data_IF_021222015561
#
_entry.id   IF_021222015561
#
_cell.length_a   1.000
_cell.length_b   1.000
_cell.length_c   1.000
_cell.angle_alpha   90.00
_cell.angle_beta   90.00
_cell.angle_gamma   90.00
#
_symmetry.space_group_name_H-M   'P 1'
#
loop_
_entity.id
_entity.type
_entity.pdbx_description
1 polymer ?
#
# COMPACT_ATOMS: atom_id res chain seq x y z
N UNK A 1 -20.72 10.28 -8.18
CA UNK A 1 -19.78 11.17 -8.43
C UNK A 1 -18.15 10.19 -8.22
N UNK A 2 -17.50 10.25 -9.46
CA UNK A 2 -15.71 9.72 -9.36
C UNK A 2 -15.29 10.74 -9.48
N UNK A 3 -14.02 10.82 -9.21
CA UNK A 3 -12.23 11.27 -9.20
C UNK A 3 -11.93 11.39 -10.15
N UNK A 4 -11.82 12.48 -10.58
CA UNK A 4 -10.93 12.60 -12.09
C UNK A 4 -9.52 12.33 -12.15
N UNK A 5 -9.08 11.14 -12.81
CA UNK A 5 -7.65 10.56 -12.85
C UNK A 5 -7.02 10.75 -14.66
N UNK A 6 -5.66 10.94 -13.74
CA UNK A 6 -5.15 11.01 -15.54
C UNK A 6 -3.95 9.88 -15.46
N UNK A 7 -3.69 9.83 -16.68
CA UNK A 7 -2.46 8.88 -16.73
C UNK A 7 -0.93 9.55 -16.98
N UNK A 8 -0.22 9.53 -15.77
CA UNK A 8 1.18 10.24 -15.99
C UNK A 8 2.17 10.13 -17.05
N UNK A 9 2.42 11.23 -17.31
CA UNK A 9 3.15 11.04 -18.65
C UNK A 9 5.12 10.67 -18.51
N UNK A 10 5.04 10.25 -16.84
CA UNK A 10 6.32 9.95 -16.66
C UNK A 10 6.20 8.17 -16.70
N UNK A 11 7.57 7.61 -16.88
CA UNK A 11 7.60 5.90 -16.66
C UNK A 11 7.75 6.33 -14.89
N UNK A 12 7.11 5.60 -14.17
CA UNK A 12 7.24 5.57 -12.14
C UNK A 12 8.66 4.48 -12.66
N UNK A 13 8.94 4.85 -10.80
CA UNK A 13 10.52 4.44 -10.81
C UNK A 13 10.67 3.03 -10.24
N UNK A 14 9.45 2.32 -10.77
CA UNK A 14 9.41 1.03 -10.87
C UNK A 14 9.71 0.26 -11.99
N UNK A 15 10.22 -0.75 -11.82
CA UNK A 15 10.59 -1.94 -13.24
C UNK A 15 9.28 -2.47 -13.24
N UNK A 16 8.25 -1.25 -14.03
CA UNK A 16 7.08 -2.55 -14.94
C UNK A 16 6.91 -1.71 -16.32
N UNK A 17 5.77 -2.42 -17.12
CA UNK A 17 5.27 -2.24 -17.95
C UNK A 17 3.77 -1.40 -17.91
N UNK A 18 3.55 -1.21 -16.57
CA UNK A 18 2.34 -0.23 -16.26
C UNK A 18 2.99 1.17 -16.26
N UNK A 19 1.61 1.99 -16.60
CA UNK A 19 1.41 3.42 -16.60
C UNK A 19 0.76 3.68 -15.09
N UNK A 20 1.66 4.75 -14.66
CA UNK A 20 0.67 5.36 -13.44
C UNK A 20 0.00 6.20 -13.58
N UNK A 21 -1.34 6.12 -12.90
CA UNK A 21 -2.29 6.95 -12.86
C UNK A 21 -2.21 8.12 -11.56
N UNK A 22 -2.40 9.34 -12.01
CA UNK A 22 -2.43 10.42 -10.98
C UNK A 22 -3.98 10.54 -10.47
N UNK A 23 -4.13 10.83 -9.15
CA UNK A 23 -5.62 11.54 -8.92
C UNK A 23 -5.57 12.75 -8.66
N UNK A 24 -6.36 13.74 -9.24
CA UNK A 24 -6.48 15.36 -8.92
C UNK A 24 -6.53 15.17 -7.67
N UNK A 25 -7.79 14.92 -6.77
CA UNK A 25 -7.84 14.88 -5.71
C UNK A 25 -7.46 13.39 -4.77
N UNK A 26 -7.47 13.23 -3.13
CA UNK A 26 -7.47 12.14 -2.92
C UNK A 26 -8.63 11.30 -2.74
N UNK A 27 -8.61 9.86 -3.29
CA UNK A 27 -9.71 9.24 -3.27
C UNK A 27 -10.30 8.33 -1.99
N UNK A 28 -10.50 9.67 -1.18
CA UNK A 28 -11.44 9.18 0.04
C UNK A 28 -12.56 8.32 0.48
N UNK A 29 -13.61 9.11 -0.59
CA UNK A 29 -14.87 8.29 -0.62
C UNK A 29 -15.32 7.52 -1.66
N UNK A 30 -13.97 7.56 -2.69
CA UNK A 30 -14.32 6.15 -3.73
C UNK A 30 -14.95 5.05 -3.66
N UNK A 31 -15.96 4.87 -4.13
CA UNK A 31 -17.01 3.82 -3.85
C UNK A 31 -16.53 2.18 -4.35
N UNK A 32 -14.94 1.77 -3.42
CA UNK A 32 -14.68 0.57 -3.82
C UNK A 32 -14.58 -0.58 -3.18
N UNK A 33 -14.94 -1.48 -3.06
CA UNK A 33 -15.11 -2.84 -2.82
C UNK A 33 -13.50 -2.83 -1.61
N UNK A 34 -12.56 -3.08 -2.53
CA UNK A 34 -10.79 -3.09 -2.59
C UNK A 34 -10.66 -1.54 -1.93
N UNK A 35 -10.75 -0.93 -0.68
CA UNK A 35 -10.26 0.02 -0.16
C UNK A 35 -8.80 0.03 -0.05
N UNK A 36 -7.91 -0.78 0.24
CA UNK A 36 -6.83 -1.50 0.69
C UNK A 36 -5.83 -1.37 -0.77
N UNK A 37 -6.49 -0.65 -2.12
CA UNK A 37 -5.89 -0.21 -3.63
C UNK A 37 -5.95 0.91 -3.67
N UNK A 38 -6.91 1.68 -2.74
CA UNK A 38 -6.99 2.92 -2.87
C UNK A 38 -5.96 4.14 -1.99
N UNK A 39 -5.16 4.80 -2.54
CA UNK A 39 -3.90 6.01 -1.78
C UNK A 39 -5.17 6.70 -1.19
N UNK A 40 -5.51 7.01 -0.11
CA UNK A 40 -6.71 7.75 0.44
C UNK A 40 -5.55 8.40 1.86
N UNK A 41 -6.08 9.79 2.32
CA UNK A 41 -5.78 10.13 3.24
C UNK A 41 -5.70 9.66 4.61
N UNK A 42 -7.30 9.10 4.95
CA UNK A 42 -7.59 8.08 5.51
C UNK A 42 -6.94 6.89 6.19
N UNK A 43 -6.49 6.23 4.84
CA UNK A 43 -5.36 5.08 5.08
C UNK A 43 -4.25 5.80 5.88
N UNK A 44 -3.42 6.68 5.42
CA UNK A 44 -2.56 6.98 5.77
C UNK A 44 -2.37 7.92 7.11
N UNK A 45 -3.75 8.04 7.42
CA UNK A 45 -4.23 8.81 8.62
C UNK A 45 -4.38 7.66 9.90
N UNK A 46 -4.74 6.31 9.17
CA UNK A 46 -4.75 5.14 10.35
C UNK A 46 -3.33 4.67 10.10
N UNK A 47 -2.54 4.71 9.38
CA UNK A 47 -1.17 3.99 9.03
C UNK A 47 0.10 4.94 10.66
N UNK A 48 -0.18 6.50 10.47
CA UNK A 48 0.34 6.99 11.49
C UNK A 48 0.22 6.58 12.87
N UNK A 49 -1.50 6.63 13.01
CA UNK A 49 -2.39 6.23 14.76
C UNK A 49 -2.05 5.30 14.74
N UNK A 50 -2.08 4.03 14.69
CA UNK A 50 -1.59 2.99 15.00
C UNK A 50 -0.30 2.55 14.98
N UNK A 51 0.49 3.38 14.64
CA UNK A 51 2.01 3.58 14.68
C UNK A 51 2.44 1.88 13.62
N UNK A 52 1.78 1.83 12.42
CA UNK A 52 2.28 0.91 11.43
C UNK A 52 3.46 0.97 10.74
N UNK A 53 4.57 0.48 11.15
CA UNK A 53 5.63 0.96 10.69
C UNK A 53 6.18 0.06 9.29
N UNK A 54 5.14 -0.83 8.81
CA UNK A 54 5.07 -1.42 7.83
C UNK A 54 4.28 -1.16 6.69
N UNK A 55 3.32 0.07 7.00
CA UNK A 55 2.72 0.73 6.05
C UNK A 55 1.38 -0.21 5.72
N UNK A 56 1.57 -1.20 6.28
CA UNK A 56 -0.06 -2.28 5.88
C UNK A 56 -1.12 -1.93 5.07
N UNK A 57 -1.77 -1.04 6.46
CA UNK A 57 -2.96 -0.27 5.72
C UNK A 57 -2.67 0.78 4.23
N UNK A 58 -1.55 1.06 4.32
CA UNK A 58 -1.16 1.71 3.09
C UNK A 58 -1.34 0.80 1.93
N UNK A 59 -1.44 -0.85 2.01
CA UNK A 59 -1.08 -1.66 0.39
C UNK A 59 0.33 -2.18 0.76
N UNK A 60 0.91 -1.62 1.54
CA UNK A 60 2.17 -2.07 0.96
C UNK A 60 2.66 -3.88 2.11
N UNK A 61 3.12 -4.42 0.59
CA UNK A 61 3.54 -5.65 1.14
C UNK A 61 4.83 -5.92 1.89
N UNK A 62 5.33 -6.81 2.94
CA UNK A 62 6.90 -7.44 3.12
C UNK A 62 7.85 -7.67 2.26
N UNK A 63 8.67 -6.83 2.38
CA UNK A 63 10.11 -7.31 1.30
C UNK A 63 10.37 -8.56 1.46
N UNK A 64 10.58 -9.32 0.58
CA UNK A 64 11.61 -10.86 0.58
C UNK A 64 12.13 -10.76 1.73
N UNK A 65 13.03 -9.99 2.04
CA UNK A 65 13.82 -9.80 3.47
C UNK A 65 12.94 -10.32 4.68
N UNK A 66 11.80 -9.55 4.75
CA UNK A 66 11.41 -9.02 5.67
C UNK A 66 10.16 -10.15 6.06
N UNK A 67 9.64 -10.52 5.05
CA UNK A 67 9.30 -12.32 4.82
C UNK A 67 10.07 -13.38 5.45
N UNK A 68 11.62 -13.61 4.78
CA UNK A 68 12.31 -14.26 5.38
C UNK A 68 12.43 -14.37 6.78
N UNK A 69 12.93 -13.23 7.35
CA UNK A 69 12.81 -13.08 8.43
C UNK A 69 11.72 -13.26 9.98
N UNK A 70 10.43 -13.52 9.37
CA UNK A 70 9.66 -13.42 10.22
C UNK A 70 9.23 -14.99 9.77
N UNK A 71 9.75 -15.76 8.74
CA UNK A 71 9.67 -17.18 9.05
C UNK A 71 10.30 -17.82 9.96
N UNK A 72 11.83 -17.17 9.68
CA UNK A 72 13.25 -17.77 10.86
C UNK A 72 12.72 -17.73 11.91
N UNK A 73 12.02 -16.55 12.73
CA UNK A 73 11.59 -16.22 13.95
C UNK A 73 10.47 -17.03 14.35
N UNK A 74 9.20 -17.53 13.18
CA UNK A 74 8.27 -18.52 13.25
C UNK A 74 8.96 -19.72 13.67
N UNK A 75 10.08 -20.31 13.20
CA UNK A 75 10.53 -21.88 12.82
C UNK A 75 11.31 -21.58 14.51
N UNK A 76 11.84 -20.52 15.24
CA UNK A 76 12.74 -20.44 16.02
C UNK A 76 11.64 -21.02 17.27
N UNK A 77 10.40 -20.24 17.10
CA UNK A 77 9.99 -20.22 18.49
C UNK A 77 8.52 -21.44 18.32
N UNK A 78 8.39 -22.23 17.74
CA UNK A 78 7.69 -22.93 17.19
C UNK A 78 7.29 -24.03 17.90
N UNK A 79 8.95 -24.55 18.75
CA UNK A 79 9.09 -25.46 19.35
C UNK A 79 9.03 -24.87 21.07
N UNK A 80 8.64 -24.11 21.72
CA UNK A 80 8.96 -23.82 23.03
C UNK A 80 7.32 -23.93 23.27
#
# INVERSE_FOLDING_TARGET
MGIACEISEHAGNYHSDKKAVVFAEYPDDAPVKDFMFVPSWKRMAVTILKNDHTCKYMGFSQTKEQTAKRKRALELYANL
#
